data_IF_214258095447
#
_entry.id   IF_214258095447
#
_cell.length_a   1.000
_cell.length_b   1.000
_cell.length_c   1.000
_cell.angle_alpha   90.00
_cell.angle_beta   90.00
_cell.angle_gamma   90.00
#
_symmetry.space_group_name_H-M   'P 1'
#
loop_
_entity.id
_entity.type
_entity.pdbx_description
1 polymer ?
#
# COMPACT_ATOMS: atom_id res chain seq x y z
N UNK A 1 3.74 -4.82 -4.34
CA UNK A 1 4.13 -5.76 -5.36
C UNK A 1 5.02 -6.78 -4.76
N UNK A 2 6.02 -6.28 -4.49
CA UNK A 2 7.26 -7.49 -3.83
C UNK A 2 6.29 -8.46 -2.32
N UNK A 3 5.59 -7.59 -1.45
CA UNK A 3 4.85 -8.64 -0.87
C UNK A 3 3.89 -9.55 -0.99
N UNK A 4 3.29 -9.56 -2.48
CA UNK A 4 2.81 -10.50 -3.46
C UNK A 4 3.13 -11.68 -3.40
N UNK A 5 4.30 -11.13 -4.34
CA UNK A 5 5.54 -12.39 -5.13
C UNK A 5 5.94 -13.41 -3.86
N UNK A 6 6.40 -12.63 -2.59
CA UNK A 6 7.14 -13.52 -1.59
C UNK A 6 6.18 -14.30 -0.73
N UNK A 7 4.13 -13.92 -0.69
CA UNK A 7 3.58 -14.49 0.20
C UNK A 7 3.48 -16.02 -1.05
N UNK A 8 3.09 -15.17 -1.94
CA UNK A 8 3.04 -16.73 -3.06
C UNK A 8 3.78 -17.80 -3.51
N UNK A 9 5.17 -17.26 -3.43
CA UNK A 9 6.48 -17.98 -3.44
C UNK A 9 6.80 -19.21 -2.27
N UNK A 10 5.86 -18.77 -1.14
CA UNK A 10 5.86 -19.54 -0.10
C UNK A 10 5.36 -20.77 -0.69
N UNK A 11 4.20 -21.05 -1.42
CA UNK A 11 3.37 -22.06 -1.75
C UNK A 11 4.55 -22.85 -2.26
N UNK A 12 5.46 -22.61 -3.20
CA UNK A 12 6.61 -23.29 -3.76
C UNK A 12 7.63 -23.40 -2.31
N UNK A 13 8.48 -22.74 -1.80
CA UNK A 13 9.55 -23.02 -1.20
C UNK A 13 9.34 -23.24 0.63
N UNK A 14 8.16 -22.98 0.83
CA UNK A 14 7.65 -23.59 2.51
C UNK A 14 8.41 -24.42 3.08
N UNK A 15 9.34 -24.40 3.75
CA UNK A 15 10.09 -25.84 4.21
C UNK A 15 8.79 -26.78 4.73
N UNK A 16 8.76 -28.11 4.38
CA UNK A 16 7.51 -29.07 4.82
C UNK A 16 6.08 -28.86 4.09
N UNK A 17 6.26 -27.95 3.57
CA UNK A 17 4.43 -27.84 3.31
C UNK A 17 4.61 -26.85 1.78
N UNK A 18 5.39 -26.12 1.08
CA UNK A 18 5.72 -25.80 -0.09
C UNK A 18 5.92 -27.12 -1.33
N UNK A 19 5.31 -26.92 -1.89
CA UNK A 19 5.40 -28.19 -3.37
C UNK A 19 6.65 -28.75 -3.73
N UNK A 20 7.56 -27.70 -3.12
CA UNK A 20 9.03 -28.28 -3.87
C UNK A 20 9.90 -29.08 -2.15
N UNK A 21 9.18 -29.17 -1.26
CA UNK A 21 9.75 -29.46 -0.15
C UNK A 21 8.97 -30.28 0.62
N UNK A 22 7.12 -29.95 0.41
CA UNK A 22 6.32 -30.99 1.03
C UNK A 22 5.73 -31.40 -0.41
N UNK A 23 5.64 -31.57 -1.62
CA UNK A 23 5.26 -32.02 -2.63
C UNK A 23 3.78 -31.63 -2.86
N UNK A 24 3.00 -31.10 -2.01
CA UNK A 24 1.60 -30.80 -2.12
C UNK A 24 1.16 -29.37 -3.24
N UNK A 25 0.54 -28.98 -3.24
CA UNK A 25 -0.02 -28.40 -4.24
C UNK A 25 -1.18 -27.23 -3.11
N UNK A 26 -1.49 -27.89 -2.22
CA UNK A 26 -2.61 -26.86 -1.11
C UNK A 26 -1.77 -25.23 -0.73
N UNK A 27 -0.89 -25.35 -0.34
CA UNK A 27 -0.05 -24.33 0.01
C UNK A 27 0.33 -22.94 -1.34
N UNK A 28 0.16 -23.43 -2.24
CA UNK A 28 0.28 -22.67 -3.20
C UNK A 28 -1.36 -22.08 -3.63
N UNK A 29 -2.32 -22.64 -3.75
CA UNK A 29 -3.92 -22.11 -3.31
C UNK A 29 -3.92 -21.37 -1.95
N UNK A 30 -3.72 -21.87 -0.77
CA UNK A 30 -3.70 -21.29 0.04
C UNK A 30 -2.79 -19.72 0.34
N UNK A 31 -1.96 -19.71 -0.14
CA UNK A 31 -0.94 -18.79 -0.13
C UNK A 31 -1.76 -17.38 -1.07
N UNK A 32 -2.00 -17.46 -2.37
CA UNK A 32 -2.76 -17.20 -3.64
C UNK A 32 -4.11 -16.56 -3.02
N UNK A 33 -5.28 -17.13 -2.59
CA UNK A 33 -5.99 -16.74 -1.86
C UNK A 33 -5.80 -15.63 -0.89
N UNK A 34 -5.19 -15.90 0.44
CA UNK A 34 -4.46 -15.17 1.30
C UNK A 34 -4.30 -14.03 0.87
N UNK A 35 -3.25 -13.81 -0.09
CA UNK A 35 -2.91 -12.83 -0.54
C UNK A 35 -3.52 -11.89 -1.73
N UNK A 36 -4.77 -12.55 -2.10
CA UNK A 36 -6.00 -11.31 -2.77
C UNK A 36 -6.31 -11.29 -1.97
N UNK A 37 -6.77 -11.62 -1.03
CA UNK A 37 -7.73 -11.14 -0.06
C UNK A 37 -7.45 -10.20 0.83
N UNK A 38 -5.95 -10.16 1.22
CA UNK A 38 -5.82 -8.73 1.91
C UNK A 38 -5.69 -7.70 0.95
N UNK A 39 -5.17 -8.11 -0.48
CA UNK A 39 -4.61 -7.11 -1.18
C UNK A 39 -6.70 -6.16 -1.25
N UNK A 40 -7.42 -7.32 -1.84
CA UNK A 40 -9.42 -6.64 -1.85
C UNK A 40 -9.59 -5.78 -0.79
N UNK A 41 -9.47 -6.72 0.24
CA UNK A 41 -9.51 -5.96 1.64
C UNK A 41 -9.00 -4.43 2.12
N UNK A 42 -7.84 -4.81 2.12
CA UNK A 42 -6.81 -3.62 2.30
C UNK A 42 -7.15 -2.56 0.54
N UNK A 43 -7.10 -2.46 -0.03
CA UNK A 43 -7.65 -1.82 -1.05
C UNK A 43 -8.99 -1.15 -0.87
N UNK A 44 -10.45 -1.88 -0.55
CA UNK A 44 -11.19 -1.43 -0.60
C UNK A 44 -11.64 -0.40 0.67
N UNK A 45 -11.25 -1.04 2.04
CA UNK A 45 -11.21 -0.33 2.97
C UNK A 45 -10.25 0.91 3.29
N UNK A 46 -8.96 1.06 2.33
CA UNK A 46 -8.38 2.02 2.17
C UNK A 46 -9.02 3.32 1.10
N UNK A 47 -9.79 2.75 0.29
CA UNK A 47 -10.68 3.68 -0.57
C UNK A 47 -11.65 4.24 0.28
N UNK A 48 -12.36 3.27 0.50
CA UNK A 48 -13.94 3.81 1.29
C UNK A 48 -13.49 5.07 2.45
N UNK A 49 -12.39 4.94 3.28
CA UNK A 49 -11.58 5.52 4.42
C UNK A 49 -10.90 6.68 3.78
N UNK A 50 -10.66 6.75 2.38
CA UNK A 50 -9.89 7.89 1.82
C UNK A 50 -11.12 8.77 0.80
N UNK A 51 -12.32 8.30 0.55
CA UNK A 51 -13.46 8.87 0.01
C UNK A 51 -13.99 9.80 0.88
N UNK A 52 -14.09 8.80 2.18
CA UNK A 52 -14.62 9.64 3.18
C UNK A 52 -14.30 10.96 3.66
N UNK A 53 -12.82 11.01 3.49
CA UNK A 53 -11.87 11.71 4.47
C UNK A 53 -12.12 12.98 3.51
N UNK A 54 -12.10 12.43 1.89
CA UNK A 54 -12.21 13.62 0.46
C UNK A 54 -13.65 14.27 0.71
N UNK A 55 -14.96 13.65 1.03
CA UNK A 55 -16.06 14.01 1.07
C UNK A 55 -16.53 15.00 2.57
N UNK A 56 -15.47 14.54 3.42
CA UNK A 56 -16.08 15.54 4.65
C UNK A 56 -14.74 16.66 4.91
N UNK A 57 -13.94 16.43 4.74
CA UNK A 57 -12.93 17.40 5.07
C UNK A 57 -11.68 17.57 3.80
N UNK A 58 -12.27 17.31 2.92
CA UNK A 58 -10.92 17.12 1.84
C UNK A 58 -9.84 16.34 2.01
N UNK A 59 -8.84 15.74 1.11
CA UNK A 59 -8.09 15.04 1.81
C UNK A 59 -6.62 15.05 0.89
N UNK A 60 -6.74 16.01 -0.29
CA UNK A 60 -5.77 16.99 -0.71
C UNK A 60 -5.71 18.14 -0.70
N UNK A 61 -4.61 18.36 -0.51
CA UNK A 61 -4.32 20.40 -0.62
C UNK A 61 -4.84 20.67 -1.72
N UNK A 62 -5.46 22.25 -1.65
CA UNK A 62 -5.60 22.58 -2.64
C UNK A 62 -4.45 22.59 -4.06
N UNK A 63 -5.29 22.60 -5.43
CA UNK A 63 -3.90 22.75 -6.56
C UNK A 63 -3.25 23.92 -6.75
N UNK A 64 -3.66 25.05 -5.99
CA UNK A 64 -3.26 26.60 -6.01
C UNK A 64 -2.45 26.36 -4.75
N UNK A 65 -2.29 25.68 -3.80
CA UNK A 65 -1.30 25.37 -2.72
C UNK A 65 -0.56 24.62 -3.04
N UNK A 66 -0.41 23.68 -3.65
CA UNK A 66 0.11 22.53 -3.87
C UNK A 66 1.76 23.24 -4.51
N UNK A 67 1.12 23.95 -5.72
CA UNK A 67 1.84 24.47 -6.95
C UNK A 67 2.66 25.91 -5.89
N UNK A 68 2.14 26.68 -4.90
CA UNK A 68 2.80 27.52 -4.38
C UNK A 68 3.79 26.79 -3.17
N UNK A 69 3.41 26.13 -3.02
CA UNK A 69 4.64 25.02 -1.90
C UNK A 69 3.99 24.88 -0.42
N UNK A 70 3.55 23.37 -0.69
CA UNK A 70 3.25 23.46 0.70
C UNK A 70 3.79 23.71 1.93
N UNK A 71 5.08 23.60 1.92
CA UNK A 71 5.49 24.04 3.38
C UNK A 71 5.21 25.67 3.36
N UNK A 72 5.87 26.15 2.67
CA UNK A 72 5.06 27.70 2.82
C UNK A 72 3.52 28.09 3.18
N UNK A 73 2.99 26.99 2.59
CA UNK A 73 1.20 27.18 2.51
C UNK A 73 0.70 26.84 4.00
N UNK A 74 1.27 25.68 4.22
CA UNK A 74 0.70 24.92 5.25
C UNK A 74 1.30 25.43 6.53
N UNK A 75 2.44 25.31 6.72
CA UNK A 75 3.68 25.64 7.80
C UNK A 75 4.20 26.80 7.87
N UNK A 76 4.30 27.65 6.93
CA UNK A 76 4.75 29.06 6.81
C UNK A 76 6.39 29.37 6.71
N UNK A 77 6.74 27.87 6.32
CA UNK A 77 8.41 27.50 6.65
C UNK A 77 8.78 27.30 5.09
N UNK A 78 9.95 28.11 4.58
CA UNK A 78 10.72 26.83 3.67
C UNK A 78 11.68 25.90 4.22
N UNK A 79 11.46 24.43 3.76
CA UNK A 79 11.84 23.65 3.93
C UNK A 79 13.64 23.34 3.41
N UNK A 80 14.27 24.87 2.50
CA UNK A 80 15.38 24.87 2.86
C UNK A 80 15.47 26.55 2.48
N UNK A 81 16.42 27.70 3.49
CA UNK A 81 16.55 28.65 3.21
C UNK A 81 18.06 28.92 2.66
N UNK A 82 17.84 28.67 1.31
CA UNK A 82 18.89 29.18 0.65
C UNK A 82 19.12 30.72 0.48
N UNK A 83 19.91 30.99 1.33
CA UNK A 83 20.79 32.03 2.00
C UNK A 83 21.74 32.24 0.79
N UNK A 84 21.64 32.78 -0.53
CA UNK A 84 22.70 32.95 -1.46
C UNK A 84 24.35 33.67 -0.79
#
# INVERSE_FOLDING_TARGET
>A
VAGFIGTVSIGFVGTGVGLFTGGDFSQIILQTVSALAVAAYSFVVAYVVGLVIEKTIGFRVKNEDEIAGIDTVVHGEEGYALVD
#
